data_IF_920810406141
#
_entry.id   IF_920810406141
#
_cell.length_a   1.000
_cell.length_b   1.000
_cell.length_c   1.000
_cell.angle_alpha   90.00
_cell.angle_beta   90.00
_cell.angle_gamma   90.00
#
_symmetry.space_group_name_H-M   'P 1'
#
loop_
_entity.id
_entity.type
_entity.pdbx_description
1 polymer ?
#
# COMPACT_ATOMS: atom_id res chain seq x y z
N UNK A 1 -0.23 -24.33 1.39
CA UNK A 1 -0.32 -24.08 -0.04
C UNK A 1 0.03 -22.50 -0.09
N UNK A 2 0.13 -22.23 -1.12
CA UNK A 2 0.59 -20.74 -1.53
C UNK A 2 -0.33 -20.56 -2.78
N UNK A 3 -0.93 -19.11 -2.86
CA UNK A 3 -2.04 -19.05 -3.84
C UNK A 3 -1.57 -17.59 -3.77
N UNK A 4 -1.62 -17.32 -5.44
CA UNK A 4 -1.33 -15.89 -5.71
C UNK A 4 -2.69 -15.38 -6.53
N UNK A 5 -3.13 -13.75 -6.06
CA UNK A 5 -4.21 -13.28 -6.94
C UNK A 5 -3.92 -11.74 -7.47
N UNK A 6 -4.40 -12.00 -8.60
CA UNK A 6 -4.70 -10.69 -9.15
C UNK A 6 -5.85 -10.14 -9.28
N UNK A 7 -6.08 -9.45 -8.66
CA UNK A 7 -7.68 -8.13 -8.69
C UNK A 7 -8.25 -7.41 -9.66
N UNK A 8 -8.79 -7.78 -10.18
CA UNK A 8 -9.52 -7.28 -11.13
C UNK A 8 -9.77 -5.82 -11.10
N UNK A 9 -9.80 -5.09 -10.02
CA UNK A 9 -10.65 -3.91 -9.38
C UNK A 9 -9.42 -3.32 -9.17
N UNK A 10 -8.32 -3.19 -9.05
CA UNK A 10 -6.87 -2.65 -8.78
C UNK A 10 -6.09 -2.54 -10.02
N UNK A 11 -5.37 -1.62 -9.55
CA UNK A 11 -4.39 -0.93 -10.66
C UNK A 11 -3.45 -2.49 -11.42
N UNK A 12 -3.39 -3.08 -12.56
CA UNK A 12 -2.85 -3.79 -12.95
C UNK A 12 -1.42 -3.91 -12.10
N UNK A 13 -0.75 -5.13 -12.08
CA UNK A 13 0.65 -5.18 -11.82
C UNK A 13 2.04 -4.76 -13.25
N UNK A 14 2.63 -3.87 -13.01
CA UNK A 14 3.40 -3.89 -13.64
C UNK A 14 4.25 -4.46 -14.03
N UNK A 15 4.16 -5.98 -14.24
CA UNK A 15 5.00 -7.23 -13.86
C UNK A 15 4.12 -8.61 -13.51
N UNK A 16 5.06 -9.73 -14.34
CA UNK A 16 4.28 -11.21 -13.32
C UNK A 16 4.73 -11.13 -11.97
N UNK A 17 3.67 -10.56 -11.41
CA UNK A 17 3.36 -10.90 -9.79
C UNK A 17 1.86 -10.47 -9.48
N UNK A 18 1.61 -11.39 -8.31
CA UNK A 18 -0.15 -10.71 -8.11
C UNK A 18 0.35 -9.59 -7.00
N UNK A 19 -1.04 -9.53 -6.79
CA UNK A 19 -1.27 -8.17 -5.48
C UNK A 19 -1.18 -8.82 -4.33
N UNK A 20 -1.57 -10.05 -4.11
CA UNK A 20 -2.25 -10.81 -2.86
C UNK A 20 -1.17 -12.35 -3.40
N UNK A 21 -0.22 -12.66 -1.88
CA UNK A 21 -0.33 -13.92 -2.14
C UNK A 21 -0.54 -15.05 -0.86
N UNK A 22 -1.58 -15.86 -0.58
CA UNK A 22 -1.38 -16.79 0.74
C UNK A 22 -0.68 -17.48 0.41
N UNK A 23 -0.04 -17.55 1.84
CA UNK A 23 1.13 -19.01 2.09
C UNK A 23 0.84 -19.56 3.73
N UNK A 24 -0.13 -20.46 3.64
CA UNK A 24 -0.28 -21.01 4.69
C UNK A 24 -1.59 -19.97 5.37
N UNK A 25 -1.35 -19.32 7.14
CA UNK A 25 -2.38 -18.42 7.72
C UNK A 25 -1.91 -16.92 7.42
N UNK A 26 -0.68 -16.98 6.68
CA UNK A 26 0.04 -15.19 6.15
C UNK A 26 -1.03 -15.24 4.62
N UNK A 27 -0.72 -13.70 4.64
CA UNK A 27 -1.60 -13.24 3.46
C UNK A 27 -0.21 -11.98 2.96
N UNK A 28 0.23 -11.86 1.82
CA UNK A 28 1.34 -10.89 1.75
C UNK A 28 1.40 -10.14 0.45
N UNK A 29 0.94 -9.36 0.71
CA UNK A 29 0.69 -7.97 0.23
C UNK A 29 1.66 -7.35 -0.71
N UNK A 30 1.57 -7.35 -1.74
CA UNK A 30 2.51 -6.37 -2.86
C UNK A 30 2.96 -5.05 -3.15
N UNK A 31 3.73 -4.77 -2.84
CA UNK A 31 4.77 -3.07 -2.55
C UNK A 31 3.30 -2.61 -3.70
N UNK A 32 2.45 -1.84 -3.11
CA UNK A 32 1.08 -0.79 -3.58
C UNK A 32 1.63 0.89 -3.53
N UNK A 33 1.42 1.13 -4.46
CA UNK A 33 1.50 2.75 -4.15
C UNK A 33 0.12 3.34 -4.81
N UNK A 34 0.29 4.75 -4.97
CA UNK A 34 -1.06 5.10 -4.80
C UNK A 34 -1.85 5.43 -6.74
N UNK A 35 -1.29 4.13 -7.45
CA UNK A 35 -1.79 4.18 -9.06
C UNK A 35 -2.83 3.39 -8.33
N UNK A 36 -3.79 4.47 -9.12
CA UNK A 36 -5.18 3.93 -9.96
C UNK A 36 -5.34 2.68 -10.62
N UNK A 37 -6.23 2.59 -10.74
CA UNK A 37 -6.59 1.45 -12.05
C UNK A 37 -6.52 1.94 -13.74
N UNK A 38 -6.48 2.95 -13.74
CA UNK A 38 -6.56 4.20 -15.19
C UNK A 38 -5.56 4.70 -15.24
N UNK A 39 -4.52 4.17 -14.36
CA UNK A 39 -3.01 4.43 -14.33
C UNK A 39 -3.00 6.00 -14.18
N UNK A 40 -3.39 6.87 -13.48
CA UNK A 40 -3.26 8.27 -12.98
C UNK A 40 -3.11 7.72 -11.17
N UNK A 41 -2.16 8.84 -11.00
CA UNK A 41 -1.80 8.86 -9.57
C UNK A 41 -2.15 9.69 -8.55
N UNK A 42 -3.10 9.18 -7.57
CA UNK A 42 -3.34 10.19 -6.48
C UNK A 42 -2.49 10.87 -5.80
N UNK A 43 -2.75 12.47 -5.75
CA UNK A 43 -1.72 12.97 -4.95
C UNK A 43 -0.85 13.43 -5.77
N UNK A 44 -0.92 13.60 -7.33
CA UNK A 44 -0.23 14.00 -8.40
C UNK A 44 -1.52 14.84 -9.58
N UNK A 45 -1.51 16.29 -8.74
CA UNK A 45 -2.13 16.65 -9.58
C UNK A 45 -1.08 17.98 -10.28
N UNK A 46 -1.62 18.05 -11.93
CA UNK A 46 -0.72 18.71 -13.19
C UNK A 46 -2.02 19.91 -12.75
N UNK A 47 -1.12 21.31 -13.08
CA UNK A 47 -1.60 22.97 -13.07
C UNK A 47 -1.39 22.89 -14.60
N UNK A 48 -2.02 24.13 -14.77
CA UNK A 48 -2.25 24.63 -16.47
C UNK A 48 -1.06 24.71 -17.00
N UNK A 49 -0.06 24.69 -15.73
CA UNK A 49 1.52 25.27 -16.44
C UNK A 49 2.12 24.25 -16.55
N UNK A 50 1.47 22.54 -16.51
CA UNK A 50 2.15 21.36 -16.49
C UNK A 50 3.03 20.96 -15.37
N UNK A 51 2.60 21.56 -14.20
CA UNK A 51 3.38 21.12 -13.41
C UNK A 51 2.85 20.26 -12.07
N UNK A 52 3.64 19.72 -11.82
CA UNK A 52 2.82 18.26 -11.22
C UNK A 52 3.48 19.11 -9.76
N UNK A 53 1.94 18.59 -8.64
CA UNK A 53 2.10 18.41 -7.16
C UNK A 53 1.91 17.40 -6.66
N UNK A 54 2.71 17.14 -5.72
CA UNK A 54 3.04 15.72 -5.07
C UNK A 54 2.50 15.91 -3.68
N UNK A 55 1.28 14.98 -3.02
CA UNK A 55 0.83 15.37 -1.69
C UNK A 55 1.19 13.78 -1.23
N UNK A 56 2.35 13.81 -0.57
CA UNK A 56 2.18 12.82 0.36
C UNK A 56 0.95 12.20 1.20
N UNK A 57 0.20 13.47 2.01
CA UNK A 57 -0.86 12.85 2.89
C UNK A 57 -2.18 12.21 1.79
N UNK A 58 -2.29 12.56 0.45
CA UNK A 58 -3.29 11.94 -0.41
C UNK A 58 -2.72 10.45 -0.79
N UNK A 59 -1.53 10.80 -0.97
CA UNK A 59 -0.98 9.44 -1.28
C UNK A 59 -0.85 8.04 -0.56
N UNK A 60 -0.43 8.52 0.77
CA UNK A 60 -0.38 7.20 1.90
C UNK A 60 -1.58 7.08 2.73
N UNK A 61 -2.86 7.78 2.23
CA UNK A 61 -4.41 7.04 2.26
C UNK A 61 -4.34 6.68 1.82
N UNK A 62 -4.54 6.88 -0.11
CA UNK A 62 -4.90 5.98 -1.16
C UNK A 62 -4.03 4.98 -1.03
N UNK A 63 -2.83 4.46 -0.51
CA UNK A 63 -1.90 3.61 -0.74
C UNK A 63 -2.76 2.23 0.87
N UNK A 64 -3.62 2.93 2.01
CA UNK A 64 -3.77 2.55 2.89
C UNK A 64 -4.90 1.66 2.58
N UNK A 65 -5.98 2.56 1.86
CA UNK A 65 -6.81 2.01 1.53
C UNK A 65 -7.17 1.40 0.53
N UNK A 66 -6.43 1.60 -0.87
CA UNK A 66 -6.79 0.34 -1.30
C UNK A 66 -5.47 -1.37 -1.14
N UNK A 67 -4.73 -0.97 0.15
CA UNK A 67 -4.66 -2.62 1.29
C UNK A 67 -5.98 -3.07 1.90
N UNK A 68 -6.77 -2.21 2.32
CA UNK A 68 -7.92 -2.12 2.81
C UNK A 68 -8.27 -3.03 1.61
N UNK A 69 -8.90 -2.43 0.39
CA UNK A 69 -9.66 -2.96 -0.66
C UNK A 69 -9.20 -4.37 -0.69
N UNK A 70 -7.75 -4.74 -0.98
CA UNK A 70 -6.90 -5.78 -1.37
C UNK A 70 -7.27 -7.16 -0.28
N UNK A 71 -7.45 -6.42 0.87
CA UNK A 71 -7.49 -7.83 2.25
C UNK A 71 -8.38 -8.17 2.02
N UNK A 72 -9.32 -7.20 2.25
CA UNK A 72 -11.00 -7.29 1.45
C UNK A 72 -11.52 -8.19 0.84
N UNK A 73 -10.56 -8.62 -0.18
CA UNK A 73 -11.22 -9.83 -1.37
C UNK A 73 -10.72 -11.00 -1.01
N UNK A 74 -9.59 -11.33 -0.22
CA UNK A 74 -9.67 -12.39 1.16
C UNK A 74 -10.29 -12.64 2.38
N UNK A 75 -11.33 -11.44 2.89
CA UNK A 75 -12.27 -11.65 3.69
C UNK A 75 -11.15 -11.65 4.88
N UNK A 76 -10.04 -10.54 4.68
CA UNK A 76 -9.44 -10.01 5.73
C UNK A 76 -9.26 -8.32 5.86
N UNK A 77 -8.69 -7.96 7.38
CA UNK A 77 -9.14 -6.32 7.25
C UNK A 77 -7.52 -5.66 7.45
N UNK A 78 -7.84 -4.41 8.20
CA UNK A 78 -6.62 -4.00 8.22
C UNK A 78 -5.50 -4.46 9.93
N UNK A 79 -6.98 -4.48 10.58
CA UNK A 79 -6.49 -4.73 12.09
C UNK A 79 -5.68 -6.75 12.12
N UNK A 80 -6.07 -7.16 10.60
CA UNK A 80 -4.81 -8.67 10.73
C UNK A 80 -3.68 -8.21 10.29
N UNK A 81 -3.18 -7.00 10.07
CA UNK A 81 -2.41 -7.04 9.39
C UNK A 81 -0.99 -6.97 10.33
N UNK A 82 0.17 -7.64 10.59
CA UNK A 82 1.42 -8.01 11.33
C UNK A 82 2.68 -6.99 11.18
N UNK A 83 3.02 -7.18 10.15
CA UNK A 83 4.43 -6.14 9.52
C UNK A 83 3.92 -4.90 8.13
N UNK A 84 4.56 -4.15 8.35
CA UNK A 84 4.48 -3.05 7.53
C UNK A 84 5.41 -2.77 6.69
N UNK A 85 6.18 -2.72 5.98
CA UNK A 85 7.16 -1.89 5.13
C UNK A 85 6.66 -0.66 4.45
N UNK A 86 6.71 0.58 4.74
CA UNK A 86 6.68 1.63 3.56
C UNK A 86 8.41 2.05 3.08
N UNK A 87 8.16 2.45 2.11
CA UNK A 87 9.30 2.84 1.15
C UNK A 87 9.50 4.31 0.62
N UNK A 88 9.76 5.95 0.69
CA UNK A 88 9.30 7.24 0.79
C UNK A 88 10.72 7.36 -0.14
N UNK A 89 10.27 8.14 -1.26
CA UNK A 89 11.41 8.65 -1.78
C UNK A 89 11.98 9.73 -1.32
N UNK A 90 11.47 10.63 -0.43
CA UNK A 90 11.85 11.87 0.16
C UNK A 90 11.88 12.01 2.09
N UNK A 91 12.37 11.40 2.57
CA UNK A 91 12.73 11.52 3.83
C UNK A 91 11.55 13.00 4.65
N UNK A 92 11.49 14.32 4.01
CA UNK A 92 11.07 15.36 4.28
C UNK A 92 9.60 14.63 4.26
N UNK A 93 9.10 13.80 3.95
CA UNK A 93 7.48 13.46 3.84
C UNK A 93 7.23 12.54 4.77
N UNK A 94 8.43 12.26 5.76
CA UNK A 94 7.92 11.20 7.17
C UNK A 94 6.92 11.80 7.75
N UNK A 95 6.54 13.18 8.12
CA UNK A 95 5.73 14.02 8.62
C UNK A 95 4.59 13.74 8.64
N UNK A 96 4.28 13.59 6.99
CA UNK A 96 3.27 13.78 6.29
C UNK A 96 1.99 12.48 6.14
N UNK A 97 3.07 11.79 6.16
CA UNK A 97 2.74 10.33 6.23
C UNK A 97 2.84 9.59 7.07
N UNK A 98 3.44 10.19 8.39
CA UNK A 98 2.96 9.32 9.67
C UNK A 98 1.65 9.88 10.23
N UNK A 99 1.17 11.46 9.95
CA UNK A 99 -0.05 11.70 10.12
C UNK A 99 -1.21 10.87 10.19
N UNK A 100 -0.99 10.49 8.72
CA UNK A 100 -2.28 10.13 7.51
C UNK A 100 -2.09 8.43 8.31
N UNK A 101 -1.12 7.41 8.30
CA UNK A 101 -0.66 6.28 9.05
C UNK A 101 -1.06 6.48 10.18
N UNK A 102 -1.11 7.28 11.29
CA UNK A 102 -1.80 7.36 12.73
C UNK A 102 -3.77 7.19 12.40
N UNK A 103 -4.17 7.73 11.36
CA UNK A 103 -5.53 7.78 11.30
C UNK A 103 -6.16 6.10 10.88
N UNK A 104 -5.13 5.35 10.86
CA UNK A 104 -5.60 4.05 10.49
C UNK A 104 -5.30 2.70 11.78
N UNK A 105 -3.75 3.03 12.22
CA UNK A 105 -3.36 2.48 13.09
C UNK A 105 -2.97 3.04 14.24
N UNK A 106 -2.75 1.84 15.48
CA UNK A 106 -2.20 2.71 16.96
C UNK A 106 -0.72 1.72 16.75
N UNK A 107 -1.04 1.87 18.70
CA UNK A 107 0.63 1.22 19.35
C UNK A 107 -0.17 -0.19 19.33
N UNK A 108 -0.98 -0.72 18.89
CA UNK A 108 -1.54 -2.40 18.58
C UNK A 108 -1.63 -2.78 17.38
N UNK A 109 -0.84 -1.88 16.60
CA UNK A 109 -1.07 -2.10 15.13
C UNK A 109 0.26 -3.14 14.46
N UNK A 110 0.39 -3.18 13.12
CA UNK A 110 1.52 -3.91 13.02
C UNK A 110 2.96 -3.24 13.24
N UNK A 111 3.91 -4.45 13.12
CA UNK A 111 5.01 -3.44 13.54
C UNK A 111 5.51 -2.73 11.83
N UNK A 112 6.28 -1.89 11.98
CA UNK A 112 6.36 -0.83 10.50
C UNK A 112 7.96 -0.39 10.94
N UNK A 113 8.87 -0.37 9.63
CA UNK A 113 9.73 -0.06 9.26
C UNK A 113 9.69 0.93 8.12
N UNK A 114 10.45 2.10 8.14
CA UNK A 114 10.50 2.75 7.03
C UNK A 114 11.10 3.41 6.69
N UNK A 115 11.51 3.10 5.26
CA UNK A 115 13.52 3.74 5.01
C UNK A 115 13.12 4.31 3.54
N UNK A 116 13.95 5.39 3.25
CA UNK A 116 13.95 6.45 2.03
C UNK A 116 14.93 5.22 0.90
N UNK A 117 14.14 5.49 -0.55
CA UNK A 117 14.36 4.63 -1.57
C UNK A 117 15.03 5.78 -2.60
N UNK A 118 16.14 5.52 -3.65
CA UNK A 118 16.42 6.54 -4.70
C UNK A 118 15.11 6.58 -5.28
N UNK A 119 14.45 5.73 -5.68
CA UNK A 119 12.96 6.08 -6.79
C UNK A 119 11.88 4.89 -6.29
N UNK A 120 10.84 5.47 -7.15
CA UNK A 120 9.85 4.25 -7.11
C UNK A 120 9.47 4.16 -8.55
N UNK A 121 8.94 3.34 -8.65
CA UNK A 121 8.40 2.63 -10.59
C UNK A 121 7.63 3.93 -10.95
N UNK A 122 7.88 5.03 -10.55
CA UNK A 122 6.93 6.38 -11.48
C UNK A 122 7.67 7.39 -10.58
N UNK A 123 7.90 8.48 -11.39
CA UNK A 123 8.74 9.59 -10.84
C UNK A 123 6.97 10.26 -9.92
N UNK A 124 6.41 10.28 -10.31
CA UNK A 124 5.37 10.79 -9.37
C UNK A 124 4.62 9.98 -7.52
N UNK A 125 5.57 9.08 -8.11
CA UNK A 125 5.07 7.88 -6.62
C UNK A 125 6.29 8.42 -5.72
N UNK A 126 5.51 9.09 -4.30
CA UNK A 126 5.99 9.31 -3.38
C UNK A 126 6.26 7.79 -2.13
N UNK A 127 5.45 7.12 -2.35
CA UNK A 127 5.55 6.15 -1.20
C UNK A 127 5.16 4.42 -1.74
N UNK A 128 5.51 4.10 -1.32
CA UNK A 128 4.57 1.97 -1.85
C UNK A 128 5.13 1.67 -0.22
N UNK A 129 3.90 0.30 0.04
CA UNK A 129 3.68 -0.15 0.78
C UNK A 129 3.77 -1.40 1.09
N UNK A 130 4.39 -2.39 1.42
CA UNK A 130 4.34 -4.05 0.97
C UNK A 130 3.43 -4.31 2.78
N UNK A 131 3.29 -5.12 2.78
CA UNK A 131 2.65 -5.68 4.46
C UNK A 131 2.75 -7.45 4.15
N UNK A 132 2.37 -8.00 5.34
CA UNK A 132 2.03 -9.22 6.05
C UNK A 132 0.61 -9.12 6.73
N UNK A 133 -0.35 -9.93 6.80
CA UNK A 133 -1.42 -9.74 7.65
C UNK A 133 -1.25 -11.48 7.56
N UNK A 134 -2.11 -11.54 8.76
CA UNK A 134 -1.68 -13.03 9.67
C UNK A 134 -3.81 -13.13 10.12
N UNK A 135 -3.87 -14.15 8.84
CA UNK A 135 -5.59 -14.53 8.75
C UNK A 135 -5.40 -16.21 8.68
N UNK A 136 -5.86 -16.40 9.81
CA UNK A 136 -5.58 -17.84 9.98
C UNK A 136 -7.04 -18.26 9.14
N UNK A 137 -6.88 -19.75 8.57
CA UNK A 137 -7.67 -20.46 8.03
C UNK A 137 -8.13 -21.05 8.57
N UNK A 138 -10.04 -21.31 8.27
CA UNK A 138 -11.13 -21.78 8.75
C UNK A 138 -11.69 -20.38 9.83
N UNK A 139 -10.91 -19.17 9.26
CA UNK A 139 -12.25 -17.85 9.30
C UNK A 139 -12.41 -17.27 11.24
N UNK A 140 -11.27 -18.36 11.75
CA UNK A 140 -11.09 -17.58 13.38
C UNK A 140 -9.82 -16.10 13.14
N UNK A 141 -10.66 -15.43 13.81
CA UNK A 141 -9.91 -14.31 14.28
C UNK A 141 -9.77 -14.00 15.51
#
# INVERSE_FOLDING_TARGET
MADGKVLAGQAAPRGRYPHLKRAGDFVYVSGTSARRQDNTIAGAAVDAMGTTALDIRVQTRAVIETIREMLASVGAQLSDLIQVTAYLVNMNDFGGYNEVYGEFFDSNGPTRTTVAVHQLPHPHILIEIQAVAYVPQGGQR
#
